data_IF_108693248369
#
_entry.id   IF_108693248369
#
_cell.length_a   1.000
_cell.length_b   1.000
_cell.length_c   1.000
_cell.angle_alpha   90.00
_cell.angle_beta   90.00
_cell.angle_gamma   90.00
#
_symmetry.space_group_name_H-M   'P 1'
#
loop_
_entity.id
_entity.type
_entity.pdbx_description
1 polymer ?
#
# COMPACT_ATOMS: atom_id res chain seq x y z
N UNK A 1 13.63 -39.77 8.49
CA UNK A 1 13.36 -38.64 8.27
C UNK A 1 12.01 -38.31 7.61
N UNK A 2 11.20 -38.16 8.06
CA UNK A 2 9.54 -38.11 7.57
C UNK A 2 9.53 -36.54 7.03
N UNK A 3 9.32 -36.90 5.30
CA UNK A 3 9.51 -35.48 4.33
C UNK A 3 7.88 -35.23 4.63
N UNK A 4 7.48 -34.60 5.67
CA UNK A 4 5.73 -33.93 5.36
C UNK A 4 5.64 -33.07 4.11
N UNK A 5 5.01 -33.66 2.86
CA UNK A 5 4.26 -32.75 2.05
C UNK A 5 2.65 -32.31 2.09
N UNK A 6 3.12 -31.21 2.08
CA UNK A 6 1.31 -30.58 2.55
C UNK A 6 0.92 -30.91 0.42
N UNK A 7 0.04 -31.77 0.83
CA UNK A 7 -1.18 -31.88 -0.26
C UNK A 7 -1.48 -29.97 -0.54
N UNK A 8 -1.81 -29.36 -1.39
CA UNK A 8 -2.06 -28.52 -1.61
C UNK A 8 -3.89 -28.54 -1.89
N UNK A 9 -4.72 -28.41 -1.64
CA UNK A 9 -5.71 -28.73 -1.83
C UNK A 9 -6.02 -27.47 -3.53
N UNK A 10 -6.76 -28.84 -4.09
CA UNK A 10 -6.97 -28.14 -5.50
C UNK A 10 -8.26 -26.87 -5.53
N UNK A 11 -8.51 -25.89 -4.89
CA UNK A 11 -9.83 -25.13 -4.91
C UNK A 11 -9.80 -24.90 -6.36
N UNK A 12 -10.99 -25.72 -7.00
CA UNK A 12 -10.95 -25.37 -8.14
C UNK A 12 -11.35 -24.20 -9.42
N UNK A 13 -12.03 -22.82 -8.38
CA UNK A 13 -12.14 -22.12 -8.51
C UNK A 13 -10.35 -21.16 -8.98
N UNK A 14 -9.32 -21.64 -8.39
CA UNK A 14 -7.30 -21.62 -8.09
C UNK A 14 -7.27 -21.89 -9.71
N UNK A 15 -7.77 -22.64 -10.29
CA UNK A 15 -7.14 -23.21 -11.75
C UNK A 15 -6.48 -22.30 -12.59
N UNK A 16 -7.77 -21.05 -12.97
CA UNK A 16 -7.12 -19.74 -13.60
C UNK A 16 -5.43 -19.12 -13.10
N UNK A 17 -5.59 -18.71 -12.00
CA UNK A 17 -4.63 -18.10 -11.27
C UNK A 17 -3.04 -19.00 -11.53
N UNK A 18 -3.07 -20.43 -10.80
CA UNK A 18 -2.37 -21.03 -11.15
C UNK A 18 -1.81 -21.28 -13.12
N UNK A 19 -2.69 -21.60 -13.41
CA UNK A 19 -2.73 -21.60 -14.90
C UNK A 19 -1.63 -20.50 -15.58
N UNK A 20 -2.54 -19.46 -15.12
CA UNK A 20 -1.43 -18.09 -15.88
C UNK A 20 0.00 -17.88 -15.05
N UNK A 21 -0.19 -18.40 -13.78
CA UNK A 21 1.77 -18.35 -12.99
C UNK A 21 2.37 -19.79 -14.09
N UNK A 22 1.65 -20.67 -14.42
CA UNK A 22 2.26 -21.34 -15.54
C UNK A 22 2.88 -21.36 -16.71
N UNK A 23 1.91 -20.20 -17.49
CA UNK A 23 2.02 -19.43 -18.79
C UNK A 23 3.32 -18.61 -18.72
N UNK A 24 3.53 -17.82 -17.56
CA UNK A 24 4.94 -16.90 -17.21
C UNK A 24 5.97 -17.91 -16.92
N UNK A 25 6.55 -18.20 -17.95
CA UNK A 25 7.94 -18.85 -18.33
C UNK A 25 8.79 -18.08 -17.12
N UNK A 26 8.94 -18.28 -15.31
CA UNK A 26 9.52 -17.74 -14.92
C UNK A 26 11.28 -18.01 -14.87
N UNK A 27 12.51 -17.42 -15.08
CA UNK A 27 13.58 -17.92 -14.44
C UNK A 27 14.18 -17.65 -13.20
N UNK A 28 13.90 -18.82 -12.42
CA UNK A 28 14.43 -18.83 -10.92
C UNK A 28 13.15 -18.48 -9.46
N UNK A 29 12.21 -19.24 -10.23
CA UNK A 29 11.23 -19.68 -9.30
C UNK A 29 11.61 -19.97 -8.20
N UNK A 30 12.12 -18.81 -7.05
CA UNK A 30 12.44 -19.18 -5.72
C UNK A 30 11.13 -19.93 -4.86
N UNK A 31 11.20 -21.23 -4.50
CA UNK A 31 10.40 -21.85 -3.45
C UNK A 31 10.34 -21.44 -2.63
N UNK A 32 10.96 -20.20 -1.94
CA UNK A 32 11.24 -19.69 -0.47
C UNK A 32 10.16 -18.12 -0.97
N UNK A 33 9.50 -18.42 0.08
CA UNK A 33 8.59 -16.95 0.84
C UNK A 33 9.55 -15.84 0.57
N UNK A 34 9.61 -14.74 -0.14
CA UNK A 34 10.45 -13.85 0.03
C UNK A 34 10.54 -13.46 1.71
N UNK A 35 11.39 -13.46 1.76
CA UNK A 35 11.28 -12.71 3.36
C UNK A 35 11.29 -11.12 3.10
N UNK A 36 10.86 -10.58 2.96
CA UNK A 36 10.18 -9.33 2.72
C UNK A 36 10.72 -8.50 3.92
N UNK A 37 11.41 -7.31 4.05
CA UNK A 37 11.87 -6.55 5.36
C UNK A 37 10.41 -5.67 5.68
N UNK A 38 9.52 -6.18 6.56
CA UNK A 38 8.30 -5.44 6.31
C UNK A 38 8.05 -4.66 7.05
N UNK A 39 8.45 -4.34 8.19
CA UNK A 39 8.87 -3.85 9.19
C UNK A 39 9.07 -1.74 9.13
N UNK A 40 9.39 -1.81 7.98
CA UNK A 40 9.64 -0.10 7.83
C UNK A 40 8.28 0.20 6.70
N UNK A 41 7.38 -0.58 6.18
CA UNK A 41 6.22 -0.45 5.23
C UNK A 41 5.11 -0.39 6.51
N UNK A 42 4.99 -1.42 7.27
CA UNK A 42 4.15 -1.13 8.63
C UNK A 42 3.95 0.38 9.34
N UNK A 43 5.15 0.37 9.61
CA UNK A 43 5.81 2.04 10.09
C UNK A 43 4.86 2.75 9.93
N UNK A 44 5.46 2.97 8.10
CA UNK A 44 5.86 4.30 7.63
C UNK A 44 3.79 4.56 7.39
N UNK A 45 2.86 3.29 6.59
CA UNK A 45 1.94 3.68 6.61
C UNK A 45 1.21 3.60 7.89
N UNK A 46 1.62 3.75 9.23
CA UNK A 46 0.87 3.74 10.32
C UNK A 46 0.96 5.10 10.65
N UNK A 47 2.45 5.72 10.52
CA UNK A 47 2.88 6.82 11.15
C UNK A 47 1.93 7.98 9.79
N UNK A 48 1.76 7.66 8.41
CA UNK A 48 1.29 8.78 7.81
C UNK A 48 -0.21 8.78 7.92
N UNK A 49 -1.03 7.45 8.58
CA UNK A 49 -2.02 7.54 9.12
C UNK A 49 -2.28 8.26 10.21
N UNK A 50 -1.49 8.18 11.08
CA UNK A 50 -1.70 9.14 12.44
C UNK A 50 -1.47 10.24 12.26
N UNK A 51 -0.82 10.55 11.19
CA UNK A 51 -0.18 12.50 10.82
C UNK A 51 -1.79 13.18 10.22
N UNK A 52 -2.27 11.97 9.03
CA UNK A 52 -3.64 12.77 8.24
C UNK A 52 -4.89 12.38 9.01
N UNK A 53 -5.11 11.90 10.42
CA UNK A 53 -6.40 11.49 11.80
C UNK A 53 -5.89 12.88 12.90
N UNK A 54 -4.42 13.29 12.62
CA UNK A 54 -4.52 14.49 13.48
C UNK A 54 -4.38 15.42 12.60
N UNK A 55 -4.10 15.46 11.47
CA UNK A 55 -4.24 16.91 10.69
C UNK A 55 -4.95 18.44 10.91
N UNK A 56 -5.95 17.93 11.44
CA UNK A 56 -7.02 19.63 11.57
C UNK A 56 -6.56 19.56 13.17
N UNK A 57 -5.89 19.23 13.83
CA UNK A 57 -5.75 19.40 15.44
C UNK A 57 -4.04 19.73 15.12
N UNK A 58 -2.91 19.23 14.06
CA UNK A 58 -1.84 20.16 14.19
C UNK A 58 -1.83 20.89 13.13
N UNK A 59 -2.85 21.65 12.08
CA UNK A 59 -3.24 22.89 11.52
C UNK A 59 -3.87 23.74 12.92
N UNK A 60 -4.86 23.48 13.29
CA UNK A 60 -4.90 24.37 14.52
C UNK A 60 -3.52 24.56 15.39
N UNK A 61 -3.34 23.93 15.74
CA UNK A 61 -1.96 24.01 16.77
C UNK A 61 -1.13 25.37 16.11
N UNK A 62 -0.76 25.08 15.06
CA UNK A 62 0.01 25.88 13.86
C UNK A 62 -0.62 27.24 13.81
N UNK A 63 -2.22 27.24 13.39
CA UNK A 63 -2.31 28.96 13.58
C UNK A 63 -2.50 29.80 14.54
N UNK A 64 -2.43 28.77 15.59
CA UNK A 64 -2.86 29.38 17.43
C UNK A 64 -1.44 29.91 17.14
N UNK A 65 -0.28 29.02 16.96
CA UNK A 65 1.09 29.41 17.56
C UNK A 65 1.12 30.84 16.57
N UNK A 66 0.94 30.51 15.27
CA UNK A 66 0.95 31.94 14.44
C UNK A 66 0.72 32.72 14.89
N UNK A 67 -0.90 33.10 15.10
CA UNK A 67 -1.39 34.34 16.09
C UNK A 67 -0.90 34.75 17.39
N UNK A 68 -0.33 33.70 17.92
CA UNK A 68 0.60 33.99 19.30
C UNK A 68 1.81 34.60 19.12
N UNK A 69 2.56 34.38 17.95
CA UNK A 69 3.87 35.06 17.76
C UNK A 69 3.32 36.49 16.73
N UNK A 70 2.08 36.61 16.51
CA UNK A 70 1.99 37.60 15.54
C UNK A 70 1.41 38.86 16.87
N UNK A 71 1.15 38.66 17.87
CA UNK A 71 0.53 39.39 19.21
C UNK A 71 2.14 39.99 19.79
N UNK A 72 3.08 38.83 20.21
CA UNK A 72 4.33 39.06 20.36
C UNK A 72 5.66 39.96 19.42
N UNK A 73 5.13 40.43 18.16
CA UNK A 73 5.78 41.13 17.07
C UNK A 73 6.81 39.95 16.79
N UNK A 74 6.57 38.65 16.93
CA UNK A 74 7.75 37.87 16.38
C UNK A 74 7.37 37.31 14.90
N UNK A 75 8.18 36.67 14.18
CA UNK A 75 7.95 35.65 12.83
C UNK A 75 6.79 34.27 13.29
N UNK A 76 6.04 34.05 12.79
CA UNK A 76 5.46 33.42 12.84
C UNK A 76 5.72 31.72 12.17
N UNK A 77 6.00 30.78 13.47
CA UNK A 77 6.66 29.23 13.05
C UNK A 77 5.76 29.08 11.66
N UNK A 78 6.29 28.48 10.82
CA UNK A 78 6.08 27.72 9.15
C UNK A 78 5.71 26.41 9.65
N UNK A 79 4.68 25.93 9.39
CA UNK A 79 4.42 24.35 8.97
C UNK A 79 4.95 23.50 8.08
N UNK A 80 5.20 23.18 8.29
CA UNK A 80 6.47 22.36 6.83
C UNK A 80 5.50 21.35 6.30
N UNK A 81 4.59 20.78 6.71
CA UNK A 81 3.58 19.97 6.01
C UNK A 81 2.27 21.19 5.30
N UNK A 82 2.26 22.21 5.33
CA UNK A 82 1.45 23.00 4.96
C UNK A 82 0.94 22.40 3.44
N UNK A 83 0.33 22.29 2.97
CA UNK A 83 -0.27 21.58 1.48
C UNK A 83 -0.22 20.44 1.28
N UNK A 84 0.55 19.69 2.42
CA UNK A 84 0.82 18.65 1.57
C UNK A 84 0.00 17.37 2.12
N UNK A 85 -1.29 17.77 2.86
CA UNK A 85 -2.35 16.81 3.19
C UNK A 85 -2.39 15.58 2.10
N UNK A 86 -2.70 16.27 0.84
CA UNK A 86 -3.16 15.34 -0.33
C UNK A 86 -2.08 14.10 -0.94
N UNK A 87 -0.77 14.90 -0.80
CA UNK A 87 0.03 14.09 -0.63
C UNK A 87 0.48 12.98 0.04
N UNK A 88 0.30 13.30 0.98
CA UNK A 88 0.13 11.92 2.33
C UNK A 88 -0.65 11.16 2.15
N UNK A 89 -2.56 11.82 1.77
CA UNK A 89 -3.40 10.38 1.44
C UNK A 89 -3.14 10.21 0.19
N UNK A 90 -2.86 10.22 -0.94
CA UNK A 90 -2.52 9.42 -1.56
C UNK A 90 -1.33 8.92 -1.44
N UNK A 91 -0.19 9.22 -1.10
CA UNK A 91 1.14 7.88 -0.85
C UNK A 91 0.22 7.09 0.02
N UNK A 92 -0.30 7.32 0.91
CA UNK A 92 -0.43 6.04 2.01
C UNK A 92 -2.08 5.38 1.39
N UNK A 93 -2.48 6.21 0.06
CA UNK A 93 -3.64 4.54 -0.35
C UNK A 93 -3.08 4.11 -0.72
N UNK A 94 -1.66 4.34 -2.13
CA UNK A 94 -1.23 3.44 -2.39
C UNK A 94 -0.17 2.64 -2.00
N UNK A 95 0.51 2.82 -0.48
CA UNK A 95 0.90 2.01 0.54
C UNK A 95 0.20 1.08 1.19
N UNK A 96 -1.48 1.47 1.53
CA UNK A 96 -2.12 0.57 2.04
C UNK A 96 -2.40 -0.87 1.65
N UNK A 97 -2.45 -0.80 0.42
CA UNK A 97 -2.27 -2.49 -0.64
C UNK A 97 -1.12 -3.72 0.31
N UNK A 98 -0.28 -2.73 0.15
CA UNK A 98 0.83 -3.51 0.15
C UNK A 98 1.00 -3.85 1.71
N UNK A 99 0.61 -3.14 2.81
CA UNK A 99 0.29 -3.55 4.27
C UNK A 99 -0.77 -4.45 4.83
N UNK A 100 -1.94 -4.38 3.75
CA UNK A 100 -2.69 -5.33 3.68
C UNK A 100 -2.52 -7.04 3.24
N UNK A 101 -2.16 -7.16 2.00
CA UNK A 101 -0.64 -8.12 1.67
C UNK A 101 -0.03 -8.60 2.61
N UNK A 102 0.81 -7.67 3.33
CA UNK A 102 1.91 -7.95 4.29
C UNK A 102 1.23 -8.35 5.90
N UNK A 103 0.09 -7.75 6.00
CA UNK A 103 -0.87 -8.31 7.06
C UNK A 103 -1.46 -10.12 7.18
N UNK A 104 -1.82 -10.01 6.50
CA UNK A 104 -2.02 -11.55 5.55
C UNK A 104 -1.23 -12.26 5.39
N UNK A 105 0.29 -12.16 4.98
CA UNK A 105 1.14 -12.99 5.09
C UNK A 105 1.86 -13.24 6.26
N UNK A 106 1.46 -12.28 7.15
CA UNK A 106 1.86 -12.74 8.62
C UNK A 106 0.92 -13.24 9.77
N UNK A 107 -0.42 -13.56 9.15
CA UNK A 107 -1.74 -14.27 9.98
C UNK A 107 -1.30 -15.64 10.26
N UNK A 108 0.03 -16.33 9.79
CA UNK A 108 0.14 -18.11 10.46
C UNK A 108 -1.31 -18.85 9.50
N UNK A 109 -2.18 -18.36 9.14
CA UNK A 109 -3.09 -18.83 8.23
C UNK A 109 -3.98 -18.61 7.02
N UNK A 110 -3.58 -17.73 6.74
CA UNK A 110 -3.31 -17.37 4.76
C UNK A 110 -3.16 -19.05 4.17
N UNK A 111 -4.31 -19.87 2.92
CA UNK A 111 -3.40 -20.17 2.38
C UNK A 111 -2.88 -19.42 1.49
N UNK A 112 -1.28 -19.67 0.87
CA UNK A 112 -0.36 -19.38 -0.13
C UNK A 112 -0.95 -19.16 -1.22
N UNK A 113 -2.51 -19.53 -1.44
CA UNK A 113 -3.63 -19.32 -2.98
C UNK A 113 -3.64 -18.01 -2.50
N UNK A 114 -4.03 -17.03 -1.13
CA UNK A 114 -5.29 -16.04 -0.86
C UNK A 114 -4.23 -14.76 -1.49
N UNK A 115 -3.54 -15.23 -0.64
CA UNK A 115 -1.23 -13.93 -0.78
C UNK A 115 -1.83 -13.93 -2.12
N UNK A 116 -1.66 -14.80 -2.92
CA UNK A 116 -0.93 -14.26 -4.32
C UNK A 116 -2.45 -13.99 -5.35
N UNK A 117 -3.55 -14.49 -4.70
CA UNK A 117 -4.64 -13.57 -5.34
C UNK A 117 -4.76 -12.37 -4.87
N UNK A 118 -4.38 -11.93 -3.92
CA UNK A 118 -4.18 -10.45 -3.02
C UNK A 118 -2.99 -10.06 -4.33
N UNK A 119 -2.06 -10.57 -4.12
CA UNK A 119 -0.81 -9.92 -5.28
C UNK A 119 -0.79 -9.58 -6.33
N UNK A 120 -2.04 -10.43 -7.13
CA UNK A 120 -2.42 -10.65 -8.38
C UNK A 120 -3.27 -9.27 -8.65
N UNK A 121 -4.50 -9.02 -7.81
CA UNK A 121 -5.31 -8.21 -7.89
C UNK A 121 -4.54 -6.69 -7.77
N UNK A 122 -4.10 -6.61 -6.40
CA UNK A 122 -3.11 -5.55 -6.46
C UNK A 122 -2.27 -5.34 -7.77
N UNK A 123 -2.17 -5.97 -8.32
CA UNK A 123 -1.25 -5.53 -9.32
C UNK A 123 -1.82 -4.41 -10.37
N UNK A 124 -3.29 -5.51 -10.58
CA UNK A 124 -4.01 -5.05 -12.07
C UNK A 124 -4.83 -4.10 -12.02
N UNK A 125 -5.47 -3.61 -10.50
CA UNK A 125 -5.80 -2.99 -10.38
C UNK A 125 -5.36 -1.72 -9.39
N UNK A 126 -4.53 -1.91 -7.98
CA UNK A 126 -4.18 -0.96 -7.39
C UNK A 126 -2.65 -0.37 -7.88
N UNK A 127 -1.89 -1.36 -8.30
CA UNK A 127 -1.18 -0.64 -8.69
C UNK A 127 -1.03 -0.39 -10.25
N UNK A 128 -1.95 -0.51 -10.57
CA UNK A 128 -1.65 -0.29 -12.67
C UNK A 128 -1.98 1.20 -12.58
N UNK A 129 -1.53 2.26 -13.20
CA UNK A 129 -1.32 3.70 -13.73
C UNK A 129 -2.46 4.02 -14.31
N UNK A 130 -3.13 3.23 -14.82
CA UNK A 130 -4.24 3.47 -15.85
C UNK A 130 -5.68 3.70 -15.19
N UNK A 131 -5.60 3.07 -13.60
CA UNK A 131 -6.67 2.74 -13.35
C UNK A 131 -7.39 3.57 -11.99
N UNK A 132 -7.98 4.12 -11.35
CA UNK A 132 -8.54 4.55 -9.78
C UNK A 132 -7.58 3.94 -9.09
N UNK A 133 -6.87 4.24 -8.03
CA UNK A 133 -6.68 4.21 -7.09
C UNK A 133 -7.88 3.82 -5.79
N UNK A 134 -8.03 3.23 -5.31
CA UNK A 134 -8.83 3.22 -3.52
C UNK A 134 -8.19 4.20 -2.68
N UNK A 135 -8.75 4.69 -1.94
CA UNK A 135 -8.88 5.93 -1.29
C UNK A 135 -8.53 5.22 0.45
N UNK A 136 -7.79 5.77 0.75
CA UNK A 136 -7.30 4.59 2.23
C UNK A 136 -7.99 4.28 3.40
N UNK A 137 -8.87 5.47 2.93
CA UNK A 137 -10.39 5.22 3.85
C UNK A 137 -11.75 4.39 3.16
N UNK A 138 -11.25 4.18 2.18
CA UNK A 138 -12.71 3.46 1.18
C UNK A 138 -12.72 1.92 2.06
N UNK A 139 -14.23 1.46 1.70
CA UNK A 139 -14.90 0.42 2.54
C UNK A 139 -15.71 0.28 1.69
N UNK A 140 -16.25 -1.16 1.71
CA UNK A 140 -17.04 -1.72 1.03
C UNK A 140 -18.69 -1.19 1.35
N UNK A 141 -18.93 -0.45 2.29
CA UNK A 141 -20.38 0.18 2.37
C UNK A 141 -20.17 1.80 2.06
N UNK A 142 -18.68 2.43 1.71
CA UNK A 142 -18.53 3.67 1.42
C UNK A 142 -17.11 3.75 0.46
N UNK A 143 -17.46 3.33 -0.63
CA UNK A 143 -16.28 3.31 -1.46
C UNK A 143 -15.89 4.46 -2.11
N UNK A 144 -14.71 4.98 -1.94
CA UNK A 144 -13.74 6.05 -2.66
C UNK A 144 -12.98 5.24 -2.89
N UNK A 145 -12.54 6.61 -4.54
CA UNK A 145 -11.38 6.42 -5.29
C UNK A 145 -10.83 7.71 -5.95
N UNK A 146 -10.09 7.85 -5.93
CA UNK A 146 -8.87 8.69 -6.37
C UNK A 146 -8.69 8.29 -7.91
N UNK A 147 -9.07 9.36 -9.00
CA UNK A 147 -8.48 8.98 -10.40
C UNK A 147 -7.54 9.16 -10.28
N UNK A 148 -6.84 8.52 -11.40
CA UNK A 148 -5.16 8.13 -12.06
C UNK A 148 -4.50 9.12 -12.67
N UNK A 149 -5.66 10.74 -12.62
CA UNK A 149 -4.67 11.77 -12.81
C UNK A 149 -4.85 13.00 -11.80
N UNK A 150 -5.65 12.62 -11.18
CA UNK A 150 -5.71 13.50 -9.79
C UNK A 150 -4.80 12.78 -8.76
N UNK A 151 -3.87 11.79 -8.94
CA UNK A 151 -2.64 11.07 -7.86
C UNK A 151 -1.37 12.28 -8.20
N UNK A 152 -1.43 12.59 -7.12
CA UNK A 152 -0.09 13.54 -6.71
C UNK A 152 1.47 12.66 -7.54
N UNK A 153 2.31 13.73 -7.87
CA UNK A 153 3.66 13.55 -8.63
C UNK A 153 4.59 12.12 -7.23
N UNK A 154 4.24 12.35 -6.27
CA UNK A 154 5.49 11.44 -5.65
C UNK A 154 4.62 10.03 -5.66
N UNK A 155 3.19 10.60 -5.54
CA UNK A 155 1.98 9.00 -4.97
C UNK A 155 2.12 8.48 -6.15
N UNK A 156 2.18 8.74 -7.53
CA UNK A 156 2.39 7.70 -8.79
C UNK A 156 3.64 7.66 -9.04
N UNK A 157 4.96 7.83 -8.97
CA UNK A 157 5.74 7.68 -8.67
C UNK A 157 6.01 6.22 -8.06
N UNK A 158 5.26 6.71 -6.72
CA UNK A 158 5.88 5.26 -5.82
C UNK A 158 4.71 4.54 -6.33
N UNK A 159 3.60 4.33 -6.99
CA UNK A 159 3.04 3.66 -7.27
C UNK A 159 3.86 2.74 -8.86
N UNK A 160 4.22 3.31 -9.58
CA UNK A 160 4.70 2.89 -10.50
C UNK A 160 6.00 2.20 -10.01
N UNK A 161 6.85 2.39 -9.12
CA UNK A 161 8.04 2.14 -8.52
C UNK A 161 7.74 0.18 -7.58
N UNK A 162 6.59 0.54 -7.25
CA UNK A 162 6.03 -0.75 -6.64
C UNK A 162 5.71 -1.59 -7.12
N UNK A 163 5.10 -1.11 -8.78
CA UNK A 163 4.53 -1.91 -9.91
C UNK A 163 5.68 -2.55 -10.58
N UNK A 164 6.49 -1.95 -10.52
CA UNK A 164 7.89 -2.75 -11.21
C UNK A 164 8.95 -3.83 -10.67
N UNK A 165 8.93 -3.47 -9.43
CA UNK A 165 9.30 -4.41 -8.06
C UNK A 165 8.08 -5.15 -8.16
N UNK A 166 7.02 -5.28 -8.13
CA UNK A 166 6.17 -6.32 -8.57
C UNK A 166 6.29 -7.68 -9.27
N UNK A 167 6.15 -6.54 -10.64
CA UNK A 167 6.45 -7.13 -12.20
C UNK A 167 7.98 -7.99 -11.94
N UNK A 168 9.09 -7.64 -11.90
CA UNK A 168 10.41 -8.36 -11.74
C UNK A 168 10.31 -9.58 -10.68
N UNK A 169 9.83 -9.32 -9.44
CA UNK A 169 10.02 -10.21 -8.07
C UNK A 169 9.00 -11.39 -8.12
N UNK A 170 7.59 -11.10 -8.55
CA UNK A 170 6.56 -11.89 -8.98
C UNK A 170 6.18 -12.57 -9.85
N UNK A 171 6.33 -11.79 -11.15
CA UNK A 171 5.30 -12.20 -12.41
C UNK A 171 6.46 -12.05 -13.44
N UNK A 172 7.72 -11.45 -13.45
CA UNK A 172 8.92 -11.98 -14.07
C UNK A 172 9.72 -12.82 -14.46
#
# INVERSE_FOLDING_TARGET
MVRVIFQVKHVSATGNIFQERCKTKTKGASTRLIGYSTSRFLSLTNVLKRVIEKWPAITAWYEERGRQALRARKSPPEFPLANQCDELVNTLSVLKQMGEIKRSCQAERPEQVEVLAQMYLARIHDLDSDHPLPHFESTDQHPRWIAASELTPIAAKTRSLLREAFDERFYF
#
